data_IF_378388901579
#
_entry.id   IF_378388901579
#
_cell.length_a   1.000
_cell.length_b   1.000
_cell.length_c   1.000
_cell.angle_alpha   90.00
_cell.angle_beta   90.00
_cell.angle_gamma   90.00
#
_symmetry.space_group_name_H-M   'P 1'
#
loop_
_entity.id
_entity.type
_entity.pdbx_description
1 polymer ?
#
# COMPACT_ATOMS: atom_id res chain seq x y z
N UNK A 1 -27.21 3.07 -11.89
CA UNK A 1 -26.21 3.88 -12.00
C UNK A 1 -25.42 3.75 -10.54
N UNK A 2 -24.65 4.30 -9.98
CA UNK A 2 -24.01 4.22 -8.78
C UNK A 2 -23.83 5.56 -8.50
N UNK A 3 -24.40 6.24 -7.54
CA UNK A 3 -24.27 7.65 -7.25
C UNK A 3 -22.64 7.75 -7.42
N UNK A 4 -22.68 9.49 -7.48
CA UNK A 4 -21.38 9.91 -7.22
C UNK A 4 -20.53 9.88 -5.91
N UNK A 5 -19.48 9.52 -5.82
CA UNK A 5 -18.88 9.46 -4.79
C UNK A 5 -18.66 10.14 -3.83
N UNK A 6 -18.90 11.50 -3.81
CA UNK A 6 -19.28 12.32 -2.78
C UNK A 6 -20.55 12.38 -2.20
N UNK A 7 -21.77 11.67 -2.91
CA UNK A 7 -22.95 11.38 -2.35
C UNK A 7 -22.93 10.20 -1.08
N UNK A 8 -21.97 9.62 -1.44
CA UNK A 8 -21.73 8.31 -0.57
C UNK A 8 -21.91 8.62 1.14
N UNK A 9 -23.47 8.33 1.30
CA UNK A 9 -23.04 8.36 2.92
C UNK A 9 -22.26 7.77 3.78
N UNK A 10 -21.16 8.17 4.74
CA UNK A 10 -20.44 7.60 5.42
C UNK A 10 -20.88 7.21 6.89
N UNK A 11 -21.06 6.36 6.94
CA UNK A 11 -21.43 5.59 8.18
C UNK A 11 -20.90 6.45 9.82
N UNK A 12 -20.71 6.77 10.61
CA UNK A 12 -19.78 7.14 11.30
C UNK A 12 -19.44 5.86 12.27
N UNK A 13 -18.17 5.90 12.30
CA UNK A 13 -17.46 4.46 12.75
C UNK A 13 -17.46 3.93 14.12
N UNK A 14 -17.59 2.81 14.23
CA UNK A 14 -18.17 2.44 15.21
C UNK A 14 -16.90 2.91 16.74
N UNK A 15 -17.23 2.99 17.82
CA UNK A 15 -16.36 3.28 19.01
C UNK A 15 -15.54 2.11 18.96
N UNK A 16 -15.67 1.17 18.86
CA UNK A 16 -14.74 -0.13 19.03
C UNK A 16 -13.63 -0.19 17.41
N UNK A 17 -13.81 0.75 16.81
CA UNK A 17 -12.42 0.28 15.50
C UNK A 17 -11.38 0.61 15.83
N UNK A 18 -10.43 -0.16 15.72
CA UNK A 18 -9.00 -0.31 15.99
C UNK A 18 -8.72 0.85 15.03
N UNK A 19 -8.23 1.57 15.85
CA UNK A 19 -7.27 2.79 15.26
C UNK A 19 -5.71 2.40 15.17
N UNK A 20 -5.87 2.38 13.71
CA UNK A 20 -4.32 2.32 12.56
C UNK A 20 -3.89 3.47 13.15
N UNK A 21 -1.82 2.70 13.80
CA UNK A 21 -1.23 3.67 14.36
C UNK A 21 -0.43 4.57 13.18
N UNK A 22 -0.37 5.84 13.93
CA UNK A 22 0.21 6.78 13.25
C UNK A 22 1.00 6.47 12.02
N UNK A 23 1.81 5.26 11.95
CA UNK A 23 2.89 5.16 11.10
C UNK A 23 2.30 3.42 10.47
N UNK A 24 1.48 3.66 9.16
CA UNK A 24 1.43 2.12 8.46
C UNK A 24 3.00 1.80 8.50
N UNK A 25 2.37 0.05 8.43
CA UNK A 25 3.13 -0.78 8.03
C UNK A 25 4.22 -0.82 7.01
N UNK A 26 4.00 0.06 6.30
CA UNK A 26 4.31 0.32 4.97
C UNK A 26 5.09 1.61 4.65
N UNK A 27 4.97 2.42 5.57
CA UNK A 27 5.48 3.77 5.78
C UNK A 27 6.78 3.26 6.60
N UNK A 28 6.98 2.21 7.08
CA UNK A 28 8.22 1.25 7.79
C UNK A 28 9.33 1.37 6.91
N UNK A 29 10.65 1.74 6.46
CA UNK A 29 10.76 1.66 4.79
C UNK A 29 11.77 0.34 4.35
N UNK A 30 10.80 -0.57 4.98
CA UNK A 30 11.03 -1.82 4.32
C UNK A 30 9.84 -1.87 3.29
N UNK A 31 9.95 -1.07 1.88
CA UNK A 31 9.36 -0.77 0.76
C UNK A 31 8.18 -2.25 0.19
N UNK A 32 7.40 -2.53 -1.04
CA UNK A 32 7.17 -3.50 -1.38
C UNK A 32 8.28 -3.91 -2.21
N UNK A 33 8.54 -4.90 -0.80
CA UNK A 33 9.54 -6.10 -1.69
C UNK A 33 11.41 -5.68 -1.19
N UNK A 34 11.12 -4.86 -0.10
CA UNK A 34 12.49 -4.25 0.47
C UNK A 34 13.00 -5.90 1.18
N UNK A 35 13.84 -6.85 1.12
CA UNK A 35 14.20 -7.37 2.38
C UNK A 35 15.28 -6.22 3.28
N UNK A 36 14.97 -6.38 4.67
CA UNK A 36 15.20 -5.50 5.53
C UNK A 36 17.57 -5.86 5.59
N UNK A 37 17.58 -6.69 5.13
CA UNK A 37 19.16 -6.92 4.90
C UNK A 37 19.80 -7.06 3.48
N UNK A 38 19.32 -7.39 2.18
CA UNK A 38 19.82 -7.33 0.94
C UNK A 38 19.75 -5.89 0.30
N UNK A 39 20.31 -5.10 -0.09
CA UNK A 39 20.70 -3.50 -0.16
C UNK A 39 21.41 -3.46 -1.94
N UNK A 40 21.08 -4.82 -2.57
CA UNK A 40 20.87 -4.84 -3.95
C UNK A 40 19.73 -5.67 -4.80
N UNK A 41 18.51 -5.87 -4.16
CA UNK A 41 17.30 -6.35 -4.97
C UNK A 41 17.00 -6.20 -6.71
N UNK A 42 17.99 -4.86 -7.02
CA UNK A 42 17.76 -4.35 -8.28
C UNK A 42 17.90 -5.20 -9.38
N UNK A 43 18.87 -6.27 -9.89
CA UNK A 43 19.64 -7.18 -10.58
C UNK A 43 18.03 -7.97 -10.53
N UNK A 44 16.89 -8.46 -9.47
CA UNK A 44 16.04 -9.33 -9.17
C UNK A 44 14.78 -8.42 -10.17
N UNK A 45 14.76 -6.94 -9.80
CA UNK A 45 13.28 -6.56 -10.03
C UNK A 45 13.68 -6.01 -11.42
N UNK A 46 15.15 -5.86 -12.37
CA UNK A 46 14.77 -6.23 -13.36
C UNK A 46 14.57 -7.11 -14.21
N UNK A 47 15.02 -7.98 -13.83
CA UNK A 47 14.05 -9.65 -14.51
C UNK A 47 13.27 -9.96 -14.57
N UNK A 48 12.06 -9.34 -13.57
CA UNK A 48 10.86 -9.30 -13.17
C UNK A 48 9.64 -8.55 -14.05
N UNK A 49 10.52 -7.52 -14.54
CA UNK A 49 10.06 -6.49 -15.36
C UNK A 49 8.82 -6.86 -16.12
N UNK A 50 7.67 -6.37 -16.19
CA UNK A 50 6.18 -6.81 -16.60
C UNK A 50 6.10 -6.00 -18.35
N UNK A 51 5.86 -6.83 -19.30
CA UNK A 51 6.15 -6.71 -20.58
C UNK A 51 5.57 -5.16 -21.08
N UNK A 52 4.17 -4.57 -20.33
CA UNK A 52 4.06 -3.02 -20.17
C UNK A 52 4.76 -2.15 -20.08
N UNK A 53 6.31 -2.26 -19.74
CA UNK A 53 7.13 -1.24 -19.00
C UNK A 53 8.16 -0.45 -19.90
N UNK A 54 8.10 -1.35 -21.27
CA UNK A 54 9.03 -0.92 -22.33
C UNK A 54 8.01 0.10 -23.61
#
# INVERSE_FOLDING_TARGET
MSAPDDERRVEPFDDDLEILPDITGDERGTGWGESAFDSDDTARLLEERPPHWG
#
